data_IF_199955211564
#
_entry.id   IF_199955211564
#
_cell.length_a   1.000
_cell.length_b   1.000
_cell.length_c   1.000
_cell.angle_alpha   90.00
_cell.angle_beta   90.00
_cell.angle_gamma   90.00
#
_symmetry.space_group_name_H-M   'P 1'
#
loop_
_entity.id
_entity.type
_entity.pdbx_description
1 polymer ?
#
# COMPACT_ATOMS: atom_id res chain seq x y z
N UNK A 1 -5.51 7.99 8.92
CA UNK A 1 -5.77 8.24 10.30
C UNK A 1 -5.94 7.03 11.18
N UNK A 2 -6.22 6.17 11.34
CA UNK A 2 -6.53 4.57 12.27
C UNK A 2 -4.94 4.51 12.90
N UNK A 3 -3.98 4.21 11.53
CA UNK A 3 -2.62 3.58 11.85
C UNK A 3 -2.45 5.14 12.95
N UNK A 4 -2.28 6.19 12.54
CA UNK A 4 -1.63 7.02 13.17
C UNK A 4 -2.08 6.93 14.52
N UNK A 5 -2.83 6.49 15.00
CA UNK A 5 -3.64 6.37 16.50
C UNK A 5 -3.41 4.79 17.08
N UNK A 6 -2.74 3.56 16.69
CA UNK A 6 -3.16 2.65 16.97
C UNK A 6 -1.69 2.75 17.62
N UNK A 7 -1.98 2.00 18.92
CA UNK A 7 -1.32 1.40 20.49
C UNK A 7 -1.58 2.42 21.05
N UNK A 8 -2.39 4.09 20.97
CA UNK A 8 -2.54 4.62 21.81
C UNK A 8 -4.09 4.49 22.94
N UNK A 9 -5.13 3.71 22.20
CA UNK A 9 -5.71 3.55 22.81
C UNK A 9 -6.75 2.19 22.38
N UNK A 10 -6.89 1.39 23.51
CA UNK A 10 -7.68 -0.14 23.37
C UNK A 10 -8.41 -0.32 22.41
N UNK A 11 -9.55 0.40 22.58
CA UNK A 11 -10.66 0.67 21.61
C UNK A 11 -10.86 2.05 20.87
N UNK A 12 -11.24 2.17 19.62
CA UNK A 12 -11.43 3.84 19.07
C UNK A 12 -12.72 3.44 18.50
N UNK A 13 -13.12 4.36 19.08
CA UNK A 13 -14.87 5.00 18.24
C UNK A 13 -15.21 5.71 17.10
N UNK A 14 -15.39 5.17 15.92
CA UNK A 14 -15.33 5.85 14.75
C UNK A 14 -16.85 6.68 14.75
N UNK A 15 -17.09 7.41 14.76
CA UNK A 15 -18.68 8.24 14.59
C UNK A 15 -18.98 8.11 12.93
N UNK A 16 -20.16 7.56 12.40
CA UNK A 16 -20.07 7.40 10.86
C UNK A 16 -21.72 7.87 10.97
N UNK A 17 -21.98 8.68 9.84
CA UNK A 17 -23.27 9.19 9.42
C UNK A 17 -23.73 8.58 7.80
N UNK A 18 -23.49 9.41 6.56
CA UNK A 18 -23.52 9.03 5.63
C UNK A 18 -22.50 7.47 4.93
N UNK A 19 -23.40 6.93 4.16
CA UNK A 19 -23.04 6.09 3.59
C UNK A 19 -22.47 4.76 5.08
N UNK A 20 -22.68 5.09 6.31
CA UNK A 20 -22.52 4.56 7.83
C UNK A 20 -21.95 2.79 7.52
N UNK A 21 -23.16 2.08 6.76
CA UNK A 21 -22.83 0.75 6.12
C UNK A 21 -21.92 0.21 5.68
N UNK A 22 -21.49 1.33 4.86
CA UNK A 22 -20.04 0.79 3.88
C UNK A 22 -18.90 1.01 4.99
N UNK A 23 -18.55 2.16 5.70
CA UNK A 23 -17.86 2.27 6.58
C UNK A 23 -17.54 0.93 7.71
N UNK A 24 -18.68 0.41 8.01
CA UNK A 24 -18.66 -0.80 8.94
C UNK A 24 -18.58 -1.90 8.31
N UNK A 25 -19.02 -2.17 7.25
CA UNK A 25 -18.27 -3.09 6.73
C UNK A 25 -17.14 -3.18 6.09
N UNK A 26 -16.17 -2.10 5.58
CA UNK A 26 -15.02 -1.75 5.52
C UNK A 26 -13.92 -2.50 6.51
N UNK A 27 -14.40 -2.30 8.23
CA UNK A 27 -13.51 -2.68 8.87
C UNK A 27 -14.54 -4.03 9.79
N UNK A 28 -15.02 -4.53 8.84
CA UNK A 28 -15.69 -5.55 9.62
C UNK A 28 -14.36 -6.93 9.93
N UNK A 29 -14.67 -7.35 11.53
CA UNK A 29 -13.46 -7.99 12.02
C UNK A 29 -12.39 -7.45 12.64
N UNK A 30 -12.15 -5.94 12.79
CA UNK A 30 -11.97 -5.13 13.56
C UNK A 30 -12.09 -5.31 15.10
N UNK A 31 -11.32 -5.83 15.93
CA UNK A 31 -12.59 -5.80 17.75
C UNK A 31 -12.01 -4.72 18.03
N UNK A 32 -10.80 -3.81 17.92
CA UNK A 32 -10.14 -2.47 19.00
C UNK A 32 -11.23 -1.08 17.71
N UNK A 33 -12.19 -1.35 17.16
CA UNK A 33 -12.49 -0.31 16.74
C UNK A 33 -14.37 -0.37 17.29
N UNK A 34 -15.12 0.33 17.57
CA UNK A 34 -16.78 0.55 18.05
C UNK A 34 -17.24 1.52 17.40
N UNK A 35 -18.34 1.69 16.65
CA UNK A 35 -19.26 2.95 16.19
C UNK A 35 -20.30 3.31 16.61
N UNK A 36 -20.44 5.13 16.29
CA UNK A 36 -21.35 5.80 16.58
C UNK A 36 -21.85 5.96 15.81
N UNK A 37 -23.31 6.12 15.47
CA UNK A 37 -23.98 6.84 14.30
C UNK A 37 -24.91 8.28 14.32
N UNK A 38 -23.93 9.08 13.73
CA UNK A 38 -24.53 10.53 14.09
C UNK A 38 -25.79 10.60 12.66
N UNK A 39 -26.72 10.72 13.18
CA UNK A 39 -28.01 10.95 12.37
C UNK A 39 -29.35 11.97 13.06
N UNK A 40 -29.32 13.26 12.66
CA UNK A 40 -28.92 13.66 11.69
C UNK A 40 -27.66 14.37 11.43
N UNK A 41 -26.85 14.29 10.93
CA UNK A 41 -25.46 15.26 10.81
C UNK A 41 -25.70 16.69 11.35
N UNK A 42 -25.18 17.21 12.52
CA UNK A 42 -25.35 18.59 13.24
C UNK A 42 -24.23 19.06 13.58
N UNK A 43 -22.83 18.87 12.54
CA UNK A 43 -21.94 19.54 12.78
C UNK A 43 -20.53 18.40 13.99
N UNK A 44 -19.83 19.17 14.31
CA UNK A 44 -18.38 18.42 14.63
C UNK A 44 -18.54 17.83 16.79
N UNK A 45 -19.53 19.06 17.35
CA UNK A 45 -19.52 18.61 18.73
C UNK A 45 -20.74 17.76 18.75
N UNK A 46 -21.36 17.75 17.85
CA UNK A 46 -22.85 16.42 17.58
C UNK A 46 -22.30 15.16 17.43
N UNK A 47 -21.47 15.38 16.38
CA UNK A 47 -20.50 13.86 16.40
C UNK A 47 -20.08 13.12 17.98
N UNK A 48 -19.06 14.32 18.69
CA UNK A 48 -18.73 13.59 20.21
C UNK A 48 -20.30 13.35 20.54
N UNK A 49 -20.99 14.22 20.62
CA UNK A 49 -22.31 13.57 21.95
C UNK A 49 -22.79 12.43 21.58
N UNK A 50 -22.46 11.92 20.54
CA UNK A 50 -22.89 10.71 19.27
C UNK A 50 -22.26 9.33 19.81
N UNK A 51 -20.79 9.63 20.08
CA UNK A 51 -19.51 8.93 20.80
C UNK A 51 -19.87 8.91 22.39
N UNK A 52 -20.41 10.14 22.64
CA UNK A 52 -19.96 9.73 24.40
C UNK A 52 -21.12 8.67 24.63
N UNK A 53 -21.64 8.38 24.61
CA UNK A 53 -22.40 7.46 25.39
C UNK A 53 -21.85 5.81 25.08
N UNK A 54 -20.83 5.95 24.27
CA UNK A 54 -19.94 4.87 24.30
C UNK A 54 -18.65 4.80 24.15
N UNK A 55 -18.25 5.96 24.97
CA UNK A 55 -16.51 6.09 24.99
C UNK A 55 -16.53 5.64 26.74
N UNK A 56 -14.93 5.19 26.72
CA UNK A 56 -14.59 5.11 28.06
C UNK A 56 -14.49 6.09 29.12
N UNK A 57 -15.46 6.81 30.27
CA UNK A 57 -15.30 7.25 30.76
C UNK A 57 -14.12 7.52 32.28
N UNK A 58 -13.35 6.50 32.22
CA UNK A 58 -12.51 6.14 33.18
C UNK A 58 -11.27 7.13 32.55
N UNK A 59 -11.18 6.99 31.25
CA UNK A 59 -9.85 7.28 30.71
C UNK A 59 -9.82 8.87 30.47
N UNK A 60 -8.24 9.29 31.14
CA UNK A 60 -8.20 10.31 31.60
C UNK A 60 -8.24 11.46 30.57
N UNK A 61 -8.05 11.32 29.10
CA UNK A 61 -8.16 12.03 27.98
C UNK A 61 -8.97 11.16 26.94
N UNK A 62 -9.43 12.22 25.91
CA UNK A 62 -10.23 11.81 24.48
C UNK A 62 -9.49 12.39 23.28
N UNK A 63 -8.49 11.71 22.72
CA UNK A 63 -8.50 12.49 21.41
C UNK A 63 -9.33 12.55 21.01
N UNK A 64 -9.48 13.73 19.54
CA UNK A 64 -10.35 13.28 18.81
C UNK A 64 -9.57 14.02 17.47
N UNK A 65 -9.99 13.05 15.80
CA UNK A 65 -9.25 13.25 15.18
C UNK A 65 -10.66 13.25 14.37
N UNK A 66 -10.20 13.85 12.88
CA UNK A 66 -11.04 13.90 11.67
C UNK A 66 -10.79 12.83 10.98
N UNK A 67 -11.88 12.36 10.56
CA UNK A 67 -12.03 11.23 9.06
C UNK A 67 -11.22 11.25 7.71
N UNK A 68 -11.33 12.71 7.39
CA UNK A 68 -10.83 13.33 6.22
C UNK A 68 -9.68 13.81 6.36
N UNK A 69 -8.57 13.86 7.57
CA UNK A 69 -7.50 14.63 7.73
C UNK A 69 -6.51 13.31 7.77
N UNK A 70 -6.32 12.58 6.56
CA UNK A 70 -5.27 11.26 6.67
C UNK A 70 -3.84 11.07 6.90
N UNK A 71 -3.42 12.11 7.00
CA UNK A 71 -1.76 11.69 7.11
C UNK A 71 -0.94 12.34 8.47
N UNK A 72 -2.08 12.52 9.18
CA UNK A 72 -1.63 12.96 10.93
C UNK A 72 -0.66 11.82 11.31
N UNK A 73 0.71 12.11 11.84
CA UNK A 73 1.66 11.60 12.13
C UNK A 73 1.60 11.01 13.48
N UNK A 74 1.73 9.14 13.62
CA UNK A 74 1.93 8.87 15.26
C UNK A 74 2.77 10.03 16.25
N UNK A 75 3.96 10.33 15.93
CA UNK A 75 4.74 11.00 16.27
C UNK A 75 4.11 12.38 17.14
N UNK A 76 2.94 13.44 15.96
CA UNK A 76 2.34 14.64 16.65
C UNK A 76 1.48 14.01 17.47
N UNK A 77 0.85 12.93 17.25
CA UNK A 77 -0.38 12.46 18.12
C UNK A 77 0.15 12.26 19.58
N UNK A 78 1.46 11.41 19.34
CA UNK A 78 1.91 11.40 20.52
C UNK A 78 2.81 12.30 21.56
N UNK A 79 3.08 13.14 20.58
CA UNK A 79 4.01 14.90 21.56
C UNK A 79 2.35 15.78 22.18
N UNK A 80 0.89 15.50 21.39
CA UNK A 80 0.04 16.28 21.90
C UNK A 80 -0.58 15.56 23.29
N UNK A 81 -0.43 13.61 23.02
CA UNK A 81 -1.13 13.21 24.56
C UNK A 81 0.13 13.21 25.61
N UNK A 82 1.42 13.38 25.49
CA UNK A 82 2.46 14.12 26.56
C UNK A 82 2.47 15.85 26.95
N UNK A 83 1.80 16.30 25.86
CA UNK A 83 1.56 17.62 26.50
C UNK A 83 0.69 17.73 26.84
N UNK A 84 -1.04 16.71 26.91
CA UNK A 84 -1.86 16.65 27.81
C UNK A 84 -1.91 15.86 29.20
N UNK A 85 -0.54 15.60 29.30
CA UNK A 85 -0.38 14.99 30.84
C UNK A 85 -0.18 16.17 31.57
N UNK A 86 0.48 17.62 31.08
CA UNK A 86 0.67 19.05 31.48
C UNK A 86 -0.08 19.73 31.66
N UNK A 87 -1.41 19.99 30.61
CA UNK A 87 -2.64 20.77 30.73
C UNK A 87 -3.61 19.68 29.66
N UNK A 88 -4.59 19.62 30.71
CA UNK A 88 -5.83 18.98 30.68
C UNK A 88 -6.68 19.45 29.10
N UNK A 89 -6.56 20.09 27.87
CA UNK A 89 -6.61 20.59 27.07
C UNK A 89 -5.73 20.59 26.10
N UNK A 90 -5.76 19.82 24.62
CA UNK A 90 -4.45 20.25 23.98
C UNK A 90 -4.94 20.32 22.69
N UNK A 91 -4.95 21.47 21.86
CA UNK A 91 -5.27 21.84 20.51
C UNK A 91 -3.64 20.90 19.60
N UNK A 92 -4.40 20.91 18.58
CA UNK A 92 -3.56 20.92 17.40
C UNK A 92 -3.91 22.01 16.23
N UNK A 93 -2.66 23.20 16.45
CA UNK A 93 -2.97 24.30 15.59
C UNK A 93 -1.74 24.82 14.68
N UNK A 94 -2.24 25.18 13.83
CA UNK A 94 -1.02 25.69 12.72
C UNK A 94 -0.92 26.60 12.29
N UNK A 95 0.19 27.79 11.92
CA UNK A 95 0.40 28.87 11.03
C UNK A 95 0.22 29.18 9.50
N UNK A 96 -0.69 29.56 8.91
CA UNK A 96 -0.98 29.35 7.43
C UNK A 96 -0.76 30.45 6.88
N UNK A 97 -0.39 31.08 5.68
CA UNK A 97 -0.75 31.85 5.04
C UNK A 97 -1.82 32.42 4.33
N UNK A 98 -2.61 31.52 4.04
CA UNK A 98 -4.30 31.70 3.80
C UNK A 98 -4.84 31.30 4.77
N UNK A 99 -5.45 31.24 5.88
CA UNK A 99 -6.28 30.55 6.64
C UNK A 99 -8.00 30.20 6.75
N UNK A 100 -8.05 31.19 5.35
CA UNK A 100 -9.16 30.79 4.97
C UNK A 100 -10.26 29.78 4.57
N UNK A 101 -11.03 30.06 5.63
CA UNK A 101 -12.56 28.55 5.85
C UNK A 101 -11.56 27.76 7.01
N UNK A 102 -10.97 28.16 7.78
CA UNK A 102 -10.57 27.12 8.88
C UNK A 102 -10.74 28.21 10.35
N UNK A 103 -11.22 27.71 11.33
CA UNK A 103 -11.36 28.54 12.85
C UNK A 103 -9.90 29.50 12.95
N UNK A 104 -10.40 30.62 13.83
CA UNK A 104 -9.21 31.36 13.91
C UNK A 104 -8.70 30.52 15.38
N UNK A 105 -7.57 30.69 15.83
CA UNK A 105 -7.10 30.78 17.48
C UNK A 105 -7.03 31.83 17.80
N UNK A 106 -7.86 32.22 18.78
CA UNK A 106 -8.25 33.75 19.40
C UNK A 106 -6.97 33.50 21.06
N UNK A 107 -6.26 34.18 21.14
CA UNK A 107 -5.65 34.36 22.20
C UNK A 107 -5.88 35.38 22.94
N UNK A 108 -5.75 35.83 24.43
CA UNK A 108 -5.75 36.87 25.29
C UNK A 108 -4.27 37.54 25.11
N UNK A 109 -4.19 38.90 26.09
CA UNK A 109 -3.13 39.69 25.87
C UNK A 109 -1.44 38.72 26.67
N UNK A 110 -1.83 37.90 27.15
CA UNK A 110 -0.96 36.78 28.14
C UNK A 110 -0.46 36.11 27.01
N UNK A 111 -0.98 36.02 25.67
CA UNK A 111 -1.05 34.56 24.96
C UNK A 111 -1.77 33.18 25.05
N UNK A 112 -2.55 32.77 26.04
CA UNK A 112 -2.98 32.00 26.38
C UNK A 112 -4.45 32.18 25.24
N UNK A 113 -4.91 30.88 25.20
CA UNK A 113 -5.98 30.83 23.74
C UNK A 113 -7.37 30.78 25.20
N UNK A 114 -8.11 31.26 24.54
CA UNK A 114 -9.48 31.52 24.86
C UNK A 114 -10.57 31.49 23.99
N UNK A 115 -10.81 31.04 23.04
CA UNK A 115 -11.63 30.58 22.13
C UNK A 115 -10.70 30.38 20.78
N UNK A 116 -11.73 29.40 19.97
CA UNK A 116 -11.69 29.16 18.45
C UNK A 116 -12.81 29.81 18.03
N UNK A 117 -12.58 30.89 16.94
CA UNK A 117 -14.02 31.77 15.76
C UNK A 117 -13.95 30.91 14.66
N UNK A 118 -15.09 30.20 14.51
CA UNK A 118 -15.47 29.77 12.72
C UNK A 118 -15.59 30.67 12.09
N UNK A 119 -14.59 30.70 10.54
CA UNK A 119 -14.33 31.84 9.54
C UNK A 119 -15.80 32.84 9.47
N UNK A 120 -17.14 31.82 9.17
CA UNK A 120 -18.33 32.26 8.72
C UNK A 120 -18.78 33.36 9.91
N UNK A 121 -18.19 33.32 11.46
CA UNK A 121 -18.52 33.71 12.68
C UNK A 121 -17.37 35.03 12.84
N UNK A 122 -16.58 35.22 12.19
CA UNK A 122 -15.12 35.88 12.71
C UNK A 122 -15.36 37.23 12.15
N UNK A 123 -15.16 38.33 13.07
CA UNK A 123 -14.98 39.56 12.45
C UNK A 123 -13.50 39.93 11.66
N UNK A 124 -13.26 41.16 11.16
CA UNK A 124 -13.01 41.23 10.20
C UNK A 124 -11.34 41.13 10.90
N UNK A 125 -11.55 41.38 11.44
CA UNK A 125 -10.10 41.61 12.41
C UNK A 125 -9.11 40.08 12.94
N UNK A 126 -10.50 39.16 13.49
CA UNK A 126 -10.12 37.66 14.17
C UNK A 126 -9.62 36.89 12.38
N UNK A 127 -10.26 37.76 11.24
CA UNK A 127 -10.03 37.00 10.11
C UNK A 127 -8.05 36.74 9.37
N UNK A 128 -7.65 38.17 10.12
CA UNK A 128 -5.93 38.84 9.99
C UNK A 128 -5.34 37.41 10.57
N UNK A 129 -5.96 36.73 11.70
CA UNK A 129 -4.97 35.89 12.67
C UNK A 129 -5.20 34.73 11.83
N UNK A 130 -3.53 34.09 11.64
CA UNK A 130 -2.98 32.95 10.70
C UNK A 130 -2.77 31.86 11.53
N UNK A 131 -3.14 31.90 12.78
CA UNK A 131 -2.80 30.50 13.52
C UNK A 131 -4.28 30.04 13.62
N UNK A 132 -4.50 28.67 13.11
CA UNK A 132 -5.62 27.93 12.40
C UNK A 132 -5.99 26.35 13.50
N UNK A 133 -6.73 26.40 14.25
CA UNK A 133 -7.75 24.97 14.28
C UNK A 133 -7.48 23.81 13.40
N UNK A 134 -6.57 22.56 13.53
CA UNK A 134 -6.89 21.75 12.78
C UNK A 134 -7.78 20.74 12.77
N UNK A 135 -9.09 20.58 14.17
CA UNK A 135 -9.93 20.08 14.41
C UNK A 135 -10.05 18.86 14.98
N UNK A 136 -8.27 18.80 15.29
CA UNK A 136 -7.81 17.79 16.08
C UNK A 136 -7.58 17.71 17.65
N UNK A 137 -7.90 17.46 18.88
CA UNK A 137 -7.61 17.79 19.86
C UNK A 137 -7.20 16.77 20.77
N UNK A 138 -6.80 16.82 22.66
CA UNK A 138 -7.00 15.99 23.34
C UNK A 138 -7.83 16.74 24.48
N UNK A 139 -8.92 15.64 24.52
CA UNK A 139 -9.65 16.75 25.68
C UNK A 139 -9.65 16.21 27.22
N UNK A 140 -10.22 16.99 28.45
CA UNK A 140 -10.42 16.22 29.21
C UNK A 140 -11.56 14.85 30.09
N UNK A 141 -11.50 14.06 29.68
CA UNK A 141 -12.63 13.15 29.73
C UNK A 141 -13.97 13.72 30.62
N UNK A 142 -13.16 13.48 32.09
CA UNK A 142 -14.23 14.02 33.30
C UNK A 142 -15.13 15.43 32.92
N UNK A 143 -14.60 16.27 32.26
CA UNK A 143 -15.35 17.57 31.65
C UNK A 143 -16.19 17.66 30.85
N UNK A 144 -16.09 16.25 29.77
CA UNK A 144 -17.38 16.19 29.01
C UNK A 144 -18.48 15.91 28.61
N UNK A 145 -18.92 15.55 29.69
CA UNK A 145 -20.17 15.57 30.36
C UNK A 145 -21.17 16.61 30.35
N UNK A 146 -20.02 17.48 31.21
CA UNK A 146 -20.81 18.86 31.40
C UNK A 146 -20.97 19.65 29.89
N UNK A 147 -20.15 19.86 29.70
CA UNK A 147 -19.47 20.70 28.27
C UNK A 147 -20.45 20.23 27.23
N UNK A 148 -20.73 19.10 26.56
CA UNK A 148 -21.36 18.37 25.52
C UNK A 148 -22.97 19.13 25.73
N UNK A 149 -23.51 18.91 27.01
CA UNK A 149 -24.63 19.48 27.83
C UNK A 149 -25.00 21.02 27.57
N UNK A 150 -23.79 21.65 27.31
CA UNK A 150 -23.17 23.00 27.52
C UNK A 150 -23.59 23.62 26.09
N UNK A 151 -23.42 22.66 25.08
CA UNK A 151 -23.20 23.09 23.50
C UNK A 151 -24.63 23.59 22.98
N UNK A 152 -24.78 24.49 22.05
CA UNK A 152 -25.66 25.51 21.25
C UNK A 152 -25.51 25.30 20.00
N UNK A 153 -26.73 25.49 19.18
CA UNK A 153 -26.20 25.65 17.61
C UNK A 153 -26.81 26.81 17.15
N UNK A 154 -26.83 27.72 18.02
CA UNK A 154 -27.04 29.16 17.94
C UNK A 154 -25.68 30.11 17.58
N UNK A 155 -25.18 29.42 16.16
CA UNK A 155 -24.47 30.33 14.96
C UNK A 155 -24.77 29.87 13.94
N UNK A 156 -23.74 30.74 12.95
CA UNK A 156 -24.15 31.30 11.54
C UNK A 156 -24.71 29.15 10.79
N UNK A 157 -24.11 28.67 11.08
CA UNK A 157 -24.49 26.99 10.52
C UNK A 157 -25.55 26.27 10.87
N UNK A 158 -26.43 26.45 12.18
CA UNK A 158 -27.02 26.02 13.10
C UNK A 158 -26.34 24.39 13.04
N UNK A 159 -25.28 24.38 13.33
CA UNK A 159 -24.37 22.99 13.75
C UNK A 159 -23.96 23.33 15.42
N UNK A 160 -23.84 22.13 16.37
CA UNK A 160 -23.27 21.98 17.77
C UNK A 160 -21.65 22.23 16.94
N UNK A 161 -20.49 23.31 17.62
CA UNK A 161 -19.43 23.18 17.11
C UNK A 161 -18.82 22.88 18.39
N UNK A 162 -17.96 21.87 17.54
CA UNK A 162 -16.65 21.34 18.56
C UNK A 162 -15.68 21.91 19.38
N UNK A 163 -15.46 23.29 18.74
CA UNK A 163 -14.82 24.25 18.97
C UNK A 163 -15.27 25.25 19.50
N UNK A 164 -16.22 25.37 20.50
CA UNK A 164 -16.83 25.67 21.50
C UNK A 164 -16.49 25.53 22.66
N UNK A 165 -15.56 24.21 23.10
CA UNK A 165 -15.51 23.33 24.34
C UNK A 165 -13.92 24.09 24.71
N UNK A 166 -13.71 24.95 23.66
CA UNK A 166 -12.46 25.56 23.86
C UNK A 166 -12.82 26.71 24.90
N UNK A 167 -14.22 27.69 24.72
CA UNK A 167 -14.58 29.37 25.45
C UNK A 167 -15.09 28.19 26.75
N UNK A 168 -15.58 27.18 26.91
CA UNK A 168 -15.74 26.60 27.62
C UNK A 168 -15.09 25.60 28.96
N UNK A 169 -13.90 25.50 28.34
CA UNK A 169 -12.38 25.26 28.72
C UNK A 169 -11.76 26.74 29.52
N UNK A 170 -12.08 27.08 28.89
CA UNK A 170 -11.06 28.79 28.86
C UNK A 170 -12.50 29.04 30.46
N UNK A 171 -13.47 29.17 30.11
CA UNK A 171 -14.53 29.95 31.29
C UNK A 171 -14.13 29.02 32.69
N UNK A 172 -13.76 27.81 32.61
CA UNK A 172 -13.97 26.53 34.09
C UNK A 172 -12.42 26.56 34.61
N UNK A 173 -11.56 27.81 33.45
CA UNK A 173 -10.00 27.95 34.20
C UNK A 173 -9.08 26.72 33.90
N UNK A 174 -9.19 25.71 33.15
CA UNK A 174 -8.75 24.61 32.24
C UNK A 174 -7.61 25.10 31.48
N UNK A 175 -6.22 25.22 31.70
CA UNK A 175 -5.09 25.04 30.78
C UNK A 175 -5.50 24.57 29.06
N UNK A 176 -5.15 25.45 28.97
CA UNK A 176 -5.39 24.78 26.84
C UNK A 176 -3.70 25.07 26.54
N UNK A 177 -3.39 24.48 26.19
CA UNK A 177 -1.75 24.47 25.28
C UNK A 177 -2.55 24.31 23.72
N UNK A 178 -1.11 24.66 22.98
CA UNK A 178 -1.20 24.41 21.52
C UNK A 178 0.01 23.40 21.28
N UNK A 179 -0.24 22.89 20.22
CA UNK A 179 1.11 21.84 19.32
C UNK A 179 1.25 22.28 18.01
N UNK A 180 2.14 22.41 17.31
CA UNK A 180 2.04 22.25 15.68
C UNK A 180 2.52 20.94 15.38
N UNK A 181 2.08 20.50 14.22
CA UNK A 181 2.24 19.33 13.40
C UNK A 181 4.08 19.77 12.81
N UNK A 182 4.71 18.80 12.57
CA UNK A 182 6.28 19.27 12.13
C UNK A 182 6.12 19.47 10.43
N UNK A 183 4.79 18.84 10.11
CA UNK A 183 4.61 19.12 8.13
C UNK A 183 3.04 19.56 8.48
N UNK A 184 3.35 20.68 7.15
CA UNK A 184 1.74 21.07 7.06
C UNK A 184 0.49 19.96 6.39
N UNK A 185 0.98 19.02 5.68
CA UNK A 185 0.50 18.08 5.49
C UNK A 185 -0.31 17.19 6.09
N UNK A 186 0.72 17.11 7.68
CA UNK A 186 -0.20 16.43 8.66
C UNK A 186 -1.75 16.53 9.08
N UNK A 187 -2.18 18.52 9.05
CA UNK A 187 -3.51 18.56 8.83
C UNK A 187 -4.32 19.03 7.58
N UNK A 188 -3.95 18.44 6.69
CA UNK A 188 -4.82 18.74 5.38
C UNK A 188 -5.95 17.55 5.62
N UNK A 189 -6.85 18.06 5.27
CA UNK A 189 -8.46 17.94 4.98
C UNK A 189 -8.50 17.65 3.43
N UNK A 190 -9.05 16.16 3.11
CA UNK A 190 -9.30 16.05 1.62
C UNK A 190 -11.02 15.87 1.81
N UNK A 191 -11.41 17.03 1.13
CA UNK A 191 -12.65 17.42 0.90
C UNK A 191 -13.57 17.35 -1.16
N UNK A 192 -12.31 17.48 -1.81
CA UNK A 192 -12.17 16.48 -3.26
C UNK A 192 -11.37 15.53 -3.64
N UNK A 193 -11.49 15.14 -4.67
CA UNK A 193 -10.81 13.93 -5.84
C UNK A 193 -9.64 14.68 -5.56
N UNK A 194 -9.52 16.24 -6.14
CA UNK A 194 -8.45 17.36 -6.32
C UNK A 194 -7.17 17.13 -5.22
N UNK A 195 -8.14 17.71 -4.34
CA UNK A 195 -7.15 17.55 -3.08
C UNK A 195 -6.48 16.02 -2.54
N UNK A 196 -7.50 14.99 -2.75
CA UNK A 196 -6.84 13.62 -2.39
C UNK A 196 -5.56 13.16 -3.12
N UNK A 197 -5.81 14.16 -4.65
CA UNK A 197 -4.94 13.71 -5.87
C UNK A 197 -3.37 14.33 -5.01
N UNK A 198 -3.80 15.59 -5.17
CA UNK A 198 -2.48 16.35 -4.47
C UNK A 198 -1.54 15.66 -3.07
N UNK A 199 -2.47 15.34 -1.94
CA UNK A 199 -2.12 14.90 -1.03
C UNK A 199 -1.73 13.26 -1.16
N UNK A 200 -2.21 12.29 -1.74
CA UNK A 200 -1.38 11.04 -2.33
C UNK A 200 0.04 11.07 -2.77
N UNK A 201 0.21 12.60 -3.77
CA UNK A 201 1.71 12.82 -4.50
C UNK A 201 2.75 13.21 -3.30
N UNK A 202 1.78 14.14 -1.97
CA UNK A 202 2.93 14.25 -0.90
C UNK A 202 2.96 13.37 -0.18
N UNK A 203 2.33 12.40 0.28
CA UNK A 203 2.52 11.30 0.90
C UNK A 203 3.27 10.25 -0.22
N UNK A 204 3.53 10.06 -1.46
CA UNK A 204 4.28 9.20 -2.27
C UNK A 204 5.97 10.13 -2.18
N UNK A 205 5.78 11.26 -1.78
CA UNK A 205 7.03 12.11 -1.85
C UNK A 205 7.42 11.52 -0.36
N UNK A 206 7.09 11.69 0.77
CA UNK A 206 7.87 11.49 1.72
C UNK A 206 7.59 10.19 1.67
N UNK A 207 7.34 9.10 1.41
CA UNK A 207 7.65 8.03 1.49
C UNK A 207 9.11 7.90 0.79
N UNK A 208 9.16 8.34 -0.29
CA UNK A 208 9.97 8.37 -1.35
C UNK A 208 11.30 8.77 -0.73
N UNK A 209 11.47 10.31 0.16
CA UNK A 209 12.36 10.62 0.98
C UNK A 209 12.78 10.20 1.57
N UNK A 210 11.95 9.34 2.77
CA UNK A 210 12.25 7.95 3.76
C UNK A 210 13.56 7.11 3.46
N UNK A 211 12.66 6.39 2.05
CA UNK A 211 13.76 5.65 1.75
C UNK A 211 15.20 6.10 0.89
N UNK A 212 15.49 7.41 0.46
CA UNK A 212 16.47 7.92 0.20
C UNK A 212 17.48 8.40 1.32
N UNK A 213 16.80 8.78 2.99
CA UNK A 213 17.56 8.63 4.06
C UNK A 213 18.16 7.44 4.47
N UNK A 214 17.11 6.74 4.01
CA UNK A 214 17.72 5.06 4.28
C UNK A 214 18.98 4.43 3.51
N UNK A 215 19.24 4.93 2.55
CA UNK A 215 20.24 4.93 1.60
C UNK A 215 19.62 4.42 0.49
N UNK A 216 18.52 3.93 0.03
CA UNK A 216 18.30 3.75 -1.24
C UNK A 216 18.55 4.40 -2.73
N UNK A 217 19.07 4.05 -3.03
CA UNK A 217 19.14 5.35 -4.31
C UNK A 217 17.60 4.76 -5.54
N UNK A 218 16.94 6.39 -5.98
CA UNK A 218 16.18 6.82 -6.12
C UNK A 218 16.03 7.01 -7.90
N UNK A 219 16.00 6.86 -8.78
CA UNK A 219 16.54 7.24 -9.94
C UNK A 219 15.26 8.99 -10.25
N UNK A 220 13.67 8.50 -9.74
CA UNK A 220 13.17 9.74 -9.83
C UNK A 220 12.37 9.67 -8.55
N UNK A 221 12.45 9.97 -7.77
CA UNK A 221 11.68 10.06 -6.21
C UNK A 221 9.96 10.85 -7.02
N UNK A 222 9.88 11.25 -7.89
CA UNK A 222 8.59 11.71 -7.59
C UNK A 222 7.78 10.70 -8.27
N UNK A 223 8.26 9.78 -9.59
CA UNK A 223 7.99 9.09 -10.25
C UNK A 223 7.82 7.60 -9.61
N UNK A 224 7.68 7.01 -8.47
CA UNK A 224 7.74 6.25 -7.08
C UNK A 224 6.12 6.10 -6.58
N UNK A 225 5.60 4.98 -7.05
CA UNK A 225 4.31 4.61 -6.50
C UNK A 225 4.62 3.43 -5.62
N UNK A 226 4.28 3.64 -4.10
CA UNK A 226 3.87 2.81 -2.79
C UNK A 226 2.85 2.59 -2.11
N UNK A 227 1.72 1.67 -2.45
CA UNK A 227 0.40 1.35 -1.88
C UNK A 227 0.88 0.00 -0.85
N UNK A 228 1.13 0.55 0.43
CA UNK A 228 1.16 -0.42 0.88
C UNK A 228 2.91 -0.55 1.86
N UNK A 229 3.43 -1.27 1.86
CA UNK A 229 4.48 -1.17 3.03
C UNK A 229 6.00 -1.97 1.63
N UNK A 230 6.96 -0.80 1.65
CA UNK A 230 8.14 -1.31 1.02
C UNK A 230 9.48 -1.53 1.90
N UNK A 231 9.99 -2.54 1.90
CA UNK A 231 11.14 -2.82 2.39
C UNK A 231 12.09 -3.00 2.27
N UNK A 232 13.35 -2.01 2.18
CA UNK A 232 14.49 -2.32 0.82
C UNK A 232 15.90 -2.59 2.06
N UNK A 233 16.29 -3.63 1.64
CA UNK A 233 17.89 -3.43 2.45
C UNK A 233 18.59 -2.41 1.66
N UNK A 234 20.26 -2.72 1.97
CA UNK A 234 21.11 -1.23 1.88
C UNK A 234 21.31 -1.63 0.32
N UNK A 235 21.94 -0.64 -0.48
CA UNK A 235 22.12 -0.34 -1.76
C UNK A 235 21.69 -0.78 -3.18
N UNK A 236 19.80 -0.91 -2.32
CA UNK A 236 18.78 -0.98 -3.67
C UNK A 236 18.97 0.51 -4.41
N UNK A 237 18.55 0.03 -5.57
CA UNK A 237 18.26 1.11 -6.69
C UNK A 237 17.12 0.88 -7.68
N UNK A 238 16.33 1.62 -7.69
CA UNK A 238 14.85 1.95 -8.04
C UNK A 238 14.65 2.88 -9.05
N UNK A 239 14.49 2.20 -10.50
CA UNK A 239 14.26 3.14 -11.63
C UNK A 239 12.64 3.65 -11.43
N UNK A 240 12.37 4.60 -12.41
CA UNK A 240 11.59 5.78 -12.56
C UNK A 240 10.12 4.59 -13.05
N UNK A 241 8.71 5.03 -12.26
CA UNK A 241 7.56 4.46 -12.84
C UNK A 241 7.55 3.02 -11.90
N UNK A 242 8.15 2.48 -11.17
CA UNK A 242 7.68 1.67 -10.47
C UNK A 242 6.93 1.83 -9.22
N UNK A 243 6.32 0.68 -9.23
CA UNK A 243 5.26 0.59 -8.36
C UNK A 243 4.74 -0.43 -7.24
N UNK A 244 4.11 -0.75 -6.28
CA UNK A 244 5.03 -1.52 -5.17
C UNK A 244 3.68 -1.87 -4.40
N UNK A 245 2.13 -2.93 -4.30
CA UNK A 245 1.81 -2.68 -3.40
C UNK A 245 1.87 -4.06 -2.77
N UNK A 246 0.97 -3.90 -1.52
CA UNK A 246 0.91 -4.70 -0.50
C UNK A 246 2.36 -4.95 0.14
N UNK A 247 2.49 -6.16 1.14
CA UNK A 247 3.90 -6.20 1.72
C UNK A 247 4.70 -6.87 0.26
N UNK A 248 5.95 -5.54 0.21
CA UNK A 248 7.36 -5.72 -0.60
C UNK A 248 8.35 -6.08 0.11
N UNK A 249 9.18 -6.90 -0.09
CA UNK A 249 10.57 -6.68 0.74
C UNK A 249 11.50 -6.70 -0.40
N UNK A 250 12.88 -6.33 -0.85
CA UNK A 250 13.58 -5.99 -1.02
C UNK A 250 15.18 -6.48 -0.64
N UNK A 251 15.73 -7.32 -1.00
CA UNK A 251 17.37 -7.69 -0.22
C UNK A 251 18.12 -6.72 -0.71
N UNK A 252 18.81 -6.95 -0.13
CA UNK A 252 20.53 -5.80 -0.26
C UNK A 252 20.92 -6.34 -2.03
N UNK A 253 21.35 -4.84 -2.54
CA UNK A 253 21.91 -4.78 -3.80
C UNK A 253 20.59 -5.22 -4.73
N UNK A 254 19.52 -5.15 -4.61
CA UNK A 254 18.58 -5.69 -5.88
C UNK A 254 18.43 -4.39 -6.28
N UNK A 255 18.19 -4.36 -7.94
CA UNK A 255 18.05 -3.65 -8.58
C UNK A 255 16.33 -3.93 -9.39
N UNK A 256 15.68 -2.58 -9.39
CA UNK A 256 14.47 -2.88 -9.55
C UNK A 256 13.58 -2.02 -11.24
N UNK A 257 13.83 -2.21 -12.76
CA UNK A 257 14.32 -2.10 -13.64
C UNK A 257 12.46 -1.02 -13.73
N UNK A 258 13.02 0.00 -14.35
CA UNK A 258 11.98 0.68 -14.87
C UNK A 258 10.43 0.24 -15.05
N UNK A 259 9.48 0.94 -14.68
CA UNK A 259 7.51 0.62 -14.88
C UNK A 259 7.78 -0.89 -14.68
N UNK A 260 8.43 -1.74 -13.91
CA UNK A 260 8.16 -2.79 -12.95
C UNK A 260 6.86 -2.64 -11.76
N UNK A 261 5.62 -3.43 -11.62
CA UNK A 261 5.03 -3.47 -10.63
C UNK A 261 5.39 -4.51 -10.04
N UNK A 262 5.14 -4.55 -8.83
CA UNK A 262 5.48 -5.77 -7.81
C UNK A 262 4.95 -5.23 -6.55
N UNK A 263 3.95 -6.83 -6.31
CA UNK A 263 2.87 -6.70 -5.81
C UNK A 263 2.77 -8.17 -4.36
N UNK A 264 3.23 -7.97 -3.16
CA UNK A 264 3.19 -9.07 -2.10
C UNK A 264 4.51 -10.03 -2.48
N UNK A 265 5.26 -9.53 -2.61
CA UNK A 265 6.53 -10.12 -3.07
C UNK A 265 7.70 -9.87 -2.21
N UNK A 266 8.61 -11.49 -2.26
CA UNK A 266 9.77 -10.85 -0.91
C UNK A 266 10.94 -11.63 -2.81
N UNK A 267 11.98 -10.40 -2.38
CA UNK A 267 13.01 -10.06 -3.49
C UNK A 267 14.28 -10.83 -2.83
N UNK A 268 15.36 -11.41 -2.69
CA UNK A 268 16.53 -11.62 -1.60
C UNK A 268 17.73 -10.98 -2.76
N UNK A 269 18.76 -10.89 -2.20
CA UNK A 269 20.08 -10.35 -2.42
C UNK A 269 20.54 -10.54 -3.77
N UNK A 270 21.15 -9.31 -4.14
CA UNK A 270 21.73 -9.15 -5.47
C UNK A 270 20.68 -9.37 -6.84
N UNK A 271 19.54 -9.59 -6.49
CA UNK A 271 18.33 -9.85 -7.64
C UNK A 271 18.64 -8.46 -8.73
N UNK A 272 18.23 -8.57 -9.70
CA UNK A 272 18.53 -7.92 -10.96
C UNK A 272 16.88 -7.86 -11.50
N UNK A 273 15.81 -6.93 -11.54
CA UNK A 273 14.76 -7.10 -12.14
C UNK A 273 14.55 -6.03 -12.96
N UNK A 274 14.75 -6.32 -14.48
CA UNK A 274 14.71 -5.42 -15.62
C UNK A 274 13.08 -5.22 -15.61
N UNK A 275 13.60 -3.96 -17.04
CA UNK A 275 12.14 -3.27 -17.19
C UNK A 275 10.87 -4.12 -17.31
N UNK A 276 9.60 -3.26 -17.02
CA UNK A 276 8.59 -4.08 -17.43
C UNK A 276 8.30 -5.31 -17.14
N UNK A 277 8.65 -5.71 -16.02
CA UNK A 277 7.94 -6.59 -15.42
C UNK A 277 6.74 -6.52 -14.23
N UNK A 278 6.12 -7.69 -14.27
CA UNK A 278 5.06 -7.63 -13.30
C UNK A 278 4.72 -8.94 -12.12
N UNK A 279 5.17 -8.97 -10.64
CA UNK A 279 5.16 -9.46 -9.60
C UNK A 279 4.45 -9.69 -8.91
N UNK A 280 3.67 -11.02 -8.78
CA UNK A 280 2.68 -10.60 -7.56
C UNK A 280 2.39 -12.12 -6.72
N UNK A 281 2.30 -11.63 -5.63
CA UNK A 281 2.77 -13.48 -4.86
C UNK A 281 4.04 -14.62 -4.79
N UNK A 282 5.49 -13.61 -5.33
CA UNK A 282 6.29 -14.18 -5.62
C UNK A 282 7.22 -13.92 -4.69
N UNK A 283 7.95 -15.17 -4.64
CA UNK A 283 9.40 -15.68 -3.80
C UNK A 283 10.58 -15.68 -5.02
N UNK A 284 11.87 -14.67 -4.66
CA UNK A 284 12.68 -14.34 -5.47
C UNK A 284 14.15 -14.44 -5.09
N UNK A 285 14.72 -15.86 -5.43
CA UNK A 285 16.41 -16.50 -4.49
C UNK A 285 17.04 -15.16 -5.44
N UNK A 286 18.20 -15.11 -4.52
CA UNK A 286 19.68 -14.41 -4.63
C UNK A 286 19.90 -14.60 -6.03
N UNK A 287 20.73 -13.45 -6.41
CA UNK A 287 21.75 -13.67 -7.75
C UNK A 287 21.04 -13.86 -9.16
N UNK A 288 19.81 -13.75 -8.77
CA UNK A 288 18.72 -13.93 -9.78
C UNK A 288 18.76 -12.42 -11.32
N UNK A 289 18.18 -12.99 -12.49
CA UNK A 289 17.82 -12.04 -13.28
C UNK A 289 16.47 -12.57 -13.53
N UNK A 290 15.64 -10.94 -14.04
CA UNK A 290 14.49 -11.73 -14.16
C UNK A 290 13.94 -10.43 -15.35
N UNK A 291 13.57 -10.71 -16.47
CA UNK A 291 13.08 -9.61 -17.44
C UNK A 291 13.98 -9.59 -18.35
N UNK A 292 13.66 -8.64 -19.62
CA UNK A 292 12.51 -7.83 -19.34
C UNK A 292 11.09 -8.33 -19.63
N UNK A 293 10.24 -7.65 -19.48
CA UNK A 293 8.78 -8.43 -19.30
C UNK A 293 8.31 -9.73 -18.89
N UNK A 294 8.59 -10.03 -17.89
CA UNK A 294 8.71 -11.15 -17.49
C UNK A 294 7.17 -11.06 -16.25
N UNK A 295 6.89 -12.34 -15.96
CA UNK A 295 5.51 -12.12 -15.45
C UNK A 295 5.14 -13.45 -14.50
N UNK A 296 5.69 -13.16 -13.04
CA UNK A 296 5.98 -14.07 -11.69
C UNK A 296 4.65 -14.00 -10.90
N UNK A 297 3.83 -14.63 -11.18
CA UNK A 297 2.53 -14.94 -10.46
C UNK A 297 2.58 -15.47 -9.35
N UNK A 298 1.20 -15.91 -8.44
CA UNK A 298 0.73 -16.23 -7.20
C UNK A 298 1.85 -17.58 -7.31
N UNK A 299 2.44 -17.84 -6.02
CA UNK A 299 3.41 -19.31 -6.04
C UNK A 299 4.07 -19.18 -6.89
N UNK A 300 4.76 -17.96 -7.87
CA UNK A 300 6.05 -18.17 -8.18
C UNK A 300 7.20 -18.46 -7.41
N UNK A 301 8.24 -19.12 -7.35
CA UNK A 301 8.88 -19.45 -6.62
C UNK A 301 10.43 -19.81 -7.08
N UNK A 302 11.42 -19.03 -7.00
CA UNK A 302 13.04 -19.10 -7.71
C UNK A 302 13.85 -19.03 -6.39
N UNK A 303 14.59 -20.03 -6.77
CA UNK A 303 15.70 -20.43 -5.26
C UNK A 303 16.82 -20.25 -5.49
N UNK A 304 17.03 -19.23 -6.98
CA UNK A 304 18.79 -18.32 -6.45
C UNK A 304 19.20 -18.60 -8.06
N UNK A 305 20.10 -17.91 -8.36
CA UNK A 305 20.84 -17.80 -9.79
C UNK A 305 19.76 -18.09 -10.22
N UNK A 306 18.77 -17.85 -10.61
CA UNK A 306 17.89 -18.14 -11.79
C UNK A 306 18.20 -17.16 -13.15
N UNK A 307 17.94 -17.64 -14.57
CA UNK A 307 17.66 -16.49 -15.67
C UNK A 307 15.90 -16.70 -15.69
N UNK A 308 15.45 -15.43 -15.73
CA UNK A 308 13.60 -15.77 -16.17
C UNK A 308 13.57 -14.85 -17.31
N UNK A 309 13.90 -15.20 -18.71
CA UNK A 309 14.13 -13.72 -19.92
C UNK A 309 12.64 -13.65 -19.82
N UNK A 310 12.71 -12.77 -20.96
CA UNK A 310 11.83 -11.85 -21.58
C UNK A 310 10.41 -12.87 -22.24
N UNK A 311 9.60 -12.69 -21.76
CA UNK A 311 8.50 -12.54 -21.72
C UNK A 311 7.86 -14.54 -21.46
N UNK A 312 8.36 -14.19 -20.46
CA UNK A 312 8.13 -15.30 -19.56
C UNK A 312 7.19 -15.60 -18.31
N UNK A 313 6.21 -16.26 -18.12
CA UNK A 313 5.49 -16.38 -17.23
C UNK A 313 5.71 -17.65 -16.26
N UNK A 314 5.43 -17.01 -14.83
CA UNK A 314 6.24 -18.09 -13.84
C UNK A 314 4.77 -18.10 -13.00
N UNK A 315 4.39 -19.55 -13.01
CA UNK A 315 3.40 -19.33 -11.87
C UNK A 315 2.74 -21.33 -11.06
N UNK A 316 2.73 -20.98 -9.65
CA UNK A 316 2.74 -21.85 -8.83
C UNK A 316 3.37 -23.22 -9.41
N UNK A 317 4.78 -22.42 -9.35
CA UNK A 317 5.77 -23.48 -9.69
C UNK A 317 7.34 -23.16 -8.92
N UNK A 318 8.32 -24.08 -8.74
CA UNK A 318 9.53 -23.68 -8.05
C UNK A 318 10.33 -24.01 -9.54
N UNK A 319 11.46 -23.13 -9.30
CA UNK A 319 12.27 -23.03 -10.60
C UNK A 319 13.75 -23.23 -9.44
N UNK A 320 14.73 -24.23 -9.59
CA UNK A 320 15.35 -24.78 -8.46
C UNK A 320 16.75 -24.23 -9.38
N UNK A 321 17.53 -23.90 -8.43
CA UNK A 321 18.70 -22.84 -8.35
C UNK A 321 19.53 -23.22 -9.92
N UNK A 322 19.82 -22.21 -10.43
CA UNK A 322 20.95 -22.17 -11.55
C UNK A 322 20.46 -22.58 -12.73
N UNK A 323 18.61 -22.50 -12.86
CA UNK A 323 17.77 -22.94 -13.84
C UNK A 323 17.65 -21.56 -14.67
N UNK A 324 17.29 -21.93 -16.14
CA UNK A 324 17.04 -20.41 -17.03
C UNK A 324 16.24 -21.20 -17.67
N UNK A 325 15.29 -19.72 -18.04
CA UNK A 325 13.91 -19.94 -18.97
C UNK A 325 13.99 -18.22 -19.26
N UNK A 326 14.45 -18.38 -20.87
CA UNK A 326 14.53 -17.35 -21.23
C UNK A 326 13.96 -16.60 -21.90
N UNK A 327 13.29 -17.48 -23.22
CA UNK A 327 12.21 -16.93 -23.72
C UNK A 327 10.43 -17.09 -24.07
N UNK A 328 9.70 -16.89 -24.04
CA UNK A 328 8.32 -16.91 -24.68
C UNK A 328 8.02 -18.25 -24.48
N UNK A 329 8.15 -18.35 -22.66
CA UNK A 329 7.86 -19.65 -22.04
C UNK A 329 6.52 -19.19 -21.07
N UNK A 330 6.00 -20.68 -21.13
CA UNK A 330 4.64 -20.26 -19.71
C UNK A 330 5.34 -22.02 -19.34
N UNK A 331 5.44 -21.41 -17.49
CA UNK A 331 5.99 -22.51 -16.85
C UNK A 331 4.99 -22.36 -15.79
N UNK A 332 4.05 -23.20 -15.73
CA UNK A 332 2.69 -23.47 -14.80
C UNK A 332 2.41 -24.76 -13.77
N UNK A 333 2.06 -25.09 -12.49
CA UNK A 333 2.24 -25.47 -12.25
C UNK A 333 3.18 -27.27 -11.80
N UNK A 334 4.05 -25.94 -12.08
CA UNK A 334 5.58 -27.61 -12.35
C UNK A 334 6.59 -27.20 -10.98
N UNK A 335 7.40 -28.57 -11.21
CA UNK A 335 9.08 -28.42 -10.03
C UNK A 335 9.63 -28.67 -11.46
N UNK A 336 10.62 -27.59 -11.10
CA UNK A 336 12.01 -27.43 -12.25
C UNK A 336 13.24 -27.50 -11.17
N UNK A 337 13.92 -28.89 -11.17
CA UNK A 337 15.22 -28.70 -10.92
C UNK A 337 16.06 -27.87 -11.15
N UNK A 338 17.37 -27.91 -10.32
CA UNK A 338 18.68 -27.17 -10.30
C UNK A 338 19.12 -27.30 -11.65
N UNK A 339 19.79 -25.96 -12.14
CA UNK A 339 20.79 -26.40 -13.52
C UNK A 339 19.87 -26.60 -14.92
N UNK A 340 18.41 -26.80 -14.85
CA UNK A 340 17.88 -27.24 -16.02
C UNK A 340 17.93 -25.61 -17.36
N UNK A 341 17.96 -26.21 -18.33
CA UNK A 341 17.78 -24.98 -19.08
C UNK A 341 16.50 -25.56 -19.86
N UNK A 342 15.71 -24.44 -19.80
CA UNK A 342 14.28 -24.18 -20.86
C UNK A 342 14.23 -23.83 -22.11
N UNK A 343 13.93 -24.38 -23.07
CA UNK A 343 14.09 -23.69 -24.56
C UNK A 343 13.22 -22.55 -24.62
N UNK A 344 13.55 -21.85 -25.74
CA UNK A 344 12.12 -20.89 -26.39
C UNK A 344 10.76 -21.12 -26.58
N UNK A 345 9.72 -20.90 -26.10
CA UNK A 345 8.17 -21.61 -26.71
C UNK A 345 8.08 -22.65 -25.67
N UNK A 346 8.93 -23.45 -24.96
CA UNK A 346 8.28 -24.45 -23.88
C UNK A 346 6.84 -24.08 -23.71
N UNK A 347 5.96 -25.16 -22.87
CA UNK A 347 4.52 -24.71 -22.45
C UNK A 347 4.48 -25.94 -21.55
N UNK A 348 4.20 -25.80 -20.61
CA UNK A 348 3.25 -26.60 -19.35
C UNK A 348 2.15 -26.98 -19.84
N UNK A 349 1.33 -27.91 -20.19
CA UNK A 349 0.30 -27.97 -20.59
C UNK A 349 -0.14 -28.42 -19.21
N UNK A 350 -0.65 -27.70 -18.58
CA UNK A 350 -1.10 -28.47 -17.06
C UNK A 350 -2.85 -28.46 -17.03
N UNK A 351 -3.69 -28.15 -17.81
CA UNK A 351 -4.76 -27.77 -17.38
C UNK A 351 -5.75 -28.97 -18.50
N UNK A 352 -6.48 -29.53 -18.16
CA UNK A 352 -7.50 -30.42 -18.97
C UNK A 352 -8.69 -30.01 -19.94
N UNK A 353 -8.89 -28.68 -19.61
CA UNK A 353 -10.04 -28.10 -19.32
C UNK A 353 -11.29 -28.28 -18.13
N UNK A 354 -10.74 -29.04 -17.12
CA UNK A 354 -11.70 -29.28 -16.03
C UNK A 354 -10.31 -29.14 -14.52
N UNK A 355 -9.57 -29.63 -14.60
CA UNK A 355 -8.27 -30.30 -14.06
C UNK A 355 -7.11 -29.75 -14.23
N UNK A 356 -6.06 -29.65 -12.77
CA UNK A 356 -4.48 -29.01 -13.19
C UNK A 356 -3.96 -30.12 -12.66
N UNK A 357 -2.97 -30.19 -13.73
CA UNK A 357 -1.44 -31.66 -13.53
C UNK A 357 -0.70 -31.12 -13.21
N UNK A 358 0.59 -31.53 -12.28
CA UNK A 358 1.87 -30.86 -12.29
C UNK A 358 2.89 -31.71 -13.35
N UNK A 359 3.80 -30.92 -13.88
CA UNK A 359 4.58 -31.36 -14.85
C UNK A 359 6.26 -31.09 -13.76
N UNK A 360 7.11 -32.47 -13.65
CA UNK A 360 7.89 -32.47 -13.31
C UNK A 360 9.27 -32.57 -13.97
N UNK A 361 10.12 -31.45 -13.93
CA UNK A 361 11.64 -31.70 -14.58
C UNK A 361 12.89 -31.96 -13.86
N UNK A 362 13.13 -32.99 -13.49
CA UNK A 362 14.80 -33.26 -12.87
C UNK A 362 16.02 -32.42 -13.11
N UNK A 363 16.98 -32.61 -12.19
CA UNK A 363 18.11 -31.35 -12.65
C UNK A 363 18.80 -32.05 -13.68
N UNK A 364 19.67 -30.72 -13.94
CA UNK A 364 20.64 -30.87 -15.34
C UNK A 364 19.78 -31.30 -16.78
N UNK A 365 18.07 -31.11 -16.90
CA UNK A 365 17.43 -31.52 -17.63
C UNK A 365 17.84 -30.63 -19.00
N UNK A 366 18.11 -30.59 -20.22
CA UNK A 366 17.67 -29.63 -21.17
C UNK A 366 16.40 -29.74 -22.03
N UNK A 367 15.46 -28.99 -21.70
CA UNK A 367 14.44 -29.15 -22.89
C UNK A 367 14.33 -27.93 -24.29
N UNK A 368 14.14 -28.30 -25.48
CA UNK A 368 14.62 -28.13 -26.73
C UNK A 368 13.63 -26.97 -26.64
N UNK A 369 13.86 -25.72 -27.80
CA UNK A 369 12.94 -25.03 -27.85
C UNK A 369 11.58 -25.61 -28.84
N UNK A 370 10.16 -24.78 -28.61
CA UNK A 370 9.10 -25.46 -28.83
C UNK A 370 8.34 -26.76 -28.57
N UNK A 371 8.86 -26.78 -27.35
CA UNK A 371 8.22 -28.36 -26.16
C UNK A 371 7.15 -27.83 -26.13
N UNK A 372 6.01 -28.99 -25.86
CA UNK A 372 4.61 -29.29 -25.10
C UNK A 372 4.76 -30.02 -24.17
N UNK A 373 4.46 -29.83 -22.79
CA UNK A 373 4.92 -30.75 -21.68
C UNK A 373 3.39 -31.36 -21.20
N UNK A 374 2.86 -32.04 -21.86
CA UNK A 374 1.63 -32.35 -21.40
C UNK A 374 1.55 -33.19 -20.24
N UNK A 375 0.81 -32.67 -19.06
CA UNK A 375 0.98 -32.60 -17.74
C UNK A 375 -0.09 -33.80 -17.50
N UNK A 376 0.19 -34.72 -16.97
CA UNK A 376 0.67 -34.97 -15.65
C UNK A 376 1.99 -35.65 -16.22
N UNK A 377 3.14 -35.32 -16.07
CA UNK A 377 4.37 -35.73 -17.10
C UNK A 377 5.87 -35.23 -16.00
N UNK A 378 6.74 -36.53 -16.34
CA UNK A 378 7.81 -36.42 -15.63
C UNK A 378 9.03 -36.29 -16.00
N UNK A 379 10.16 -35.27 -16.36
CA UNK A 379 11.48 -35.31 -17.30
C UNK A 379 12.17 -35.41 -16.39
N UNK A 380 12.94 -36.71 -16.49
CA UNK A 380 14.50 -37.56 -15.88
C UNK A 380 15.31 -36.43 -15.39
N UNK A 381 16.13 -36.52 -14.30
CA UNK A 381 17.68 -36.01 -14.23
C UNK A 381 17.88 -35.85 -15.41
N UNK A 382 18.90 -35.03 -15.93
CA UNK A 382 19.83 -35.22 -16.70
C UNK A 382 19.53 -35.47 -18.85
N UNK A 383 17.44 -35.62 -18.36
CA UNK A 383 17.00 -35.92 -19.81
C UNK A 383 17.71 -34.45 -21.02
N UNK A 384 17.25 -34.80 -22.24
CA UNK A 384 16.99 -33.79 -23.38
C UNK A 384 16.11 -33.94 -23.64
N UNK A 385 15.12 -33.09 -23.77
CA UNK A 385 14.05 -33.31 -24.58
C UNK A 385 14.26 -32.50 -26.15
N UNK A 386 13.98 -33.09 -27.02
CA UNK A 386 14.23 -32.86 -28.68
C UNK A 386 13.53 -31.70 -28.83
N UNK A 387 14.24 -30.47 -29.78
CA UNK A 387 13.19 -29.37 -29.96
C UNK A 387 12.05 -29.75 -30.96
N UNK A 388 10.71 -28.91 -30.79
CA UNK A 388 10.06 -29.22 -31.59
C UNK A 388 9.04 -30.86 -30.76
N UNK A 389 9.33 -31.01 -29.72
CA UNK A 389 8.78 -32.56 -29.17
C UNK A 389 7.31 -31.76 -28.34
N UNK A 390 6.11 -32.76 -28.56
CA UNK A 390 4.75 -32.81 -27.88
C UNK A 390 4.90 -34.03 -26.74
N UNK A 391 5.69 -33.60 -25.58
CA UNK A 391 5.73 -34.76 -24.44
C UNK A 391 4.40 -35.32 -24.03
N UNK A 392 4.34 -36.70 -23.77
CA UNK A 392 2.83 -37.07 -23.57
C UNK A 392 3.23 -38.05 -22.48
N UNK A 393 4.64 -38.83 -21.76
CA UNK A 393 4.82 -39.98 -20.97
C UNK A 393 5.71 -38.96 -20.90
N UNK A 394 6.35 -39.94 -19.55
CA UNK A 394 7.96 -39.96 -18.83
C UNK A 394 9.17 -39.73 -19.79
N UNK A 395 9.99 -38.99 -19.46
CA UNK A 395 11.17 -38.76 -20.10
C UNK A 395 12.48 -40.02 -19.16
N UNK A 396 13.16 -40.73 -19.30
CA UNK A 396 13.96 -41.27 -18.95
C UNK A 396 15.12 -40.40 -18.46
N UNK A 397 15.64 -40.72 -17.19
CA UNK A 397 16.81 -39.65 -16.94
C UNK A 397 17.88 -39.85 -17.93
N UNK A 398 18.75 -38.96 -18.02
CA UNK A 398 19.99 -38.98 -19.23
C UNK A 398 19.70 -39.70 -20.70
N UNK A 399 18.73 -39.73 -20.98
CA UNK A 399 18.13 -39.91 -22.46
C UNK A 399 17.94 -38.34 -23.00
N UNK A 400 17.48 -38.90 -24.28
CA UNK A 400 17.01 -38.14 -25.88
C UNK A 400 15.43 -38.54 -25.75
N UNK A 401 14.45 -37.81 -25.07
CA UNK A 401 13.35 -37.60 -25.71
C UNK A 401 13.21 -36.48 -27.20
N UNK A 402 12.23 -37.63 -28.19
CA UNK A 402 11.99 -36.72 -29.02
C UNK A 402 10.38 -37.06 -29.97
N UNK A 403 9.61 -36.20 -30.53
CA UNK A 403 8.18 -36.84 -31.12
C UNK A 403 8.29 -35.49 -31.99
N UNK A 404 8.43 -36.31 -33.39
CA UNK A 404 8.28 -35.19 -34.97
C UNK A 404 7.73 -36.10 -35.47
N UNK A 405 7.01 -35.63 -36.53
CA UNK A 405 6.42 -36.56 -37.64
C UNK A 405 8.09 -36.47 -38.74
N UNK A 406 7.80 -36.79 -39.19
CA UNK A 406 9.24 -37.18 -40.89
C UNK A 406 8.52 -36.02 -41.49
N UNK A 407 9.82 -35.00 -41.89
CA UNK A 407 10.02 -34.19 -42.77
C UNK A 407 9.92 -34.40 -44.23
N UNK A 408 8.47 -33.96 -45.01
CA UNK A 408 8.75 -34.36 -46.05
C UNK A 408 8.53 -32.99 -47.07
N UNK A 409 9.59 -33.18 -48.19
CA UNK A 409 9.14 -31.91 -49.31
C UNK A 409 8.21 -32.15 -50.15
N UNK A 410 7.70 -31.39 -50.59
CA UNK A 410 6.12 -31.49 -51.54
C UNK A 410 7.17 -30.60 -53.35
N UNK A 411 7.58 -31.73 -53.99
CA UNK A 411 8.22 -31.28 -55.22
C UNK A 411 7.16 -30.46 -56.28
N UNK A 412 7.38 -29.55 -57.12
CA UNK A 412 6.41 -28.72 -57.37
C UNK A 412 5.79 -28.01 -56.91
N UNK A 413 5.17 -27.90 -55.45
CA UNK A 413 4.20 -27.02 -54.90
C UNK A 413 4.70 -25.50 -55.29
N UNK A 414 3.91 -24.80 -55.74
CA UNK A 414 3.53 -23.68 -56.12
C UNK A 414 3.00 -22.63 -55.02
N UNK A 415 3.77 -21.31 -54.94
CA UNK A 415 2.85 -20.61 -53.64
C UNK A 415 1.53 -19.78 -54.35
N UNK A 416 0.53 -20.00 -53.87
CA UNK A 416 -0.60 -19.26 -54.10
C UNK A 416 -0.24 -17.99 -54.49
N UNK A 417 -0.86 -17.24 -55.92
CA UNK A 417 -0.87 -16.14 -55.93
C UNK A 417 -2.45 -15.31 -56.21
N UNK A 418 -2.45 -13.72 -55.43
CA UNK A 418 -3.38 -13.35 -55.14
C UNK A 418 -3.80 -13.73 -56.64
N UNK A 419 -5.90 -13.94 -57.36
CA UNK A 419 -6.33 -13.53 -58.56
C UNK A 419 -6.67 -12.04 -58.68
N UNK A 420 -6.16 -11.57 -59.69
CA UNK A 420 -6.46 -10.48 -60.17
C UNK A 420 -7.87 -9.96 -60.25
#
# INVERSE_FOLDING_TARGET
MLDAVEGFAAVKTVVVGHCAEEVQKHYEGRTDLQFALQMPQQGTGHALMQAWPVLDRNEPQTLVCLGDVPLLSAETARRMLEEAEKSEFVLLTIEMDNPKGYGRIVRNAEGVVTAIVEEKDATDEQRLIREVNTGIMVLPTARLDAWLDALKNDNAQKEYYLTDLVGFAAADGVRISAVHPDHAYEVEGVNSKVQLAALERTWQRVQADRLLEAGVTLIDPDRIDIRGELVCGQDVEIDVGCVFEGRVVLGNGVRVGAYSVIRNTTVEDDVEILPFCHFEGAAVGRDSCIGPYSRLRPGAELTGNNHIGNFVEVKKSVIGQDSKVNHLTYIGDADVGARVNVGAGTITCNYDGVNKFRTVIGDDAFIGSDTQLIAPVEVGAGATIGAGTTLTRNAPAGKLTLSRARQMTIEGWTRPVKKQ
#
